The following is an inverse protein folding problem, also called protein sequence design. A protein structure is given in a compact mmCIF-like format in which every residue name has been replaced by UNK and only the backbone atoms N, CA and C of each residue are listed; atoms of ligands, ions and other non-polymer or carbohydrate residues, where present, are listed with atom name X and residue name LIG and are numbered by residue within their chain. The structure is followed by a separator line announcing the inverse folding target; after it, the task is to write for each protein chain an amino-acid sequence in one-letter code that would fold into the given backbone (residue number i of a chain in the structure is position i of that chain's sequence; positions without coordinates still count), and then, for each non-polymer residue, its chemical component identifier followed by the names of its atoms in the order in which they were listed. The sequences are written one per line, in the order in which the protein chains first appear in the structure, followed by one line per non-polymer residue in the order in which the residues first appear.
data_IF_248016400688
#
_entry.id   IF_248016400688
#
_cell.length_a   1.000
_cell.length_b   1.000
_cell.length_c   1.000
_cell.angle_alpha   90.00
_cell.angle_beta   90.00
_cell.angle_gamma   90.00
#
_symmetry.space_group_name_H-M   'P 1'
#
loop_
_entity.id
_entity.type
_entity.pdbx_description
1 polymer ?
#
# COMPACT_ATOMS: atom_id res chain seq x y z
N UNK A 1 -90.82 -6.26 -56.74
CA UNK A 1 -89.63 -6.10 -58.14
C UNK A 1 -89.22 -4.86 -58.30
N UNK A 2 -88.41 -4.39 -58.64
CA UNK A 2 -86.84 -4.70 -58.59
C UNK A 2 -85.64 -3.47 -58.21
N UNK A 3 -84.94 -3.39 -57.42
CA UNK A 3 -83.63 -3.43 -57.34
C UNK A 3 -83.26 -1.69 -57.88
N UNK A 4 -82.39 -1.42 -56.79
CA UNK A 4 -81.32 -0.55 -57.72
C UNK A 4 -80.55 0.26 -56.31
N UNK A 5 -80.19 0.11 -55.55
CA UNK A 5 -78.57 -0.23 -55.09
C UNK A 5 -77.70 0.86 -54.81
N UNK A 6 -77.15 1.24 -53.69
CA UNK A 6 -76.14 1.69 -53.11
C UNK A 6 -74.77 1.66 -54.05
N UNK A 7 -74.00 2.88 -54.45
CA UNK A 7 -72.71 2.54 -54.53
C UNK A 7 -72.21 3.97 -53.70
N UNK A 8 -71.91 3.72 -52.62
CA UNK A 8 -70.82 2.90 -52.04
C UNK A 8 -69.57 4.14 -52.07
N UNK A 9 -69.22 4.64 -51.10
CA UNK A 9 -67.86 5.32 -50.48
C UNK A 9 -66.85 4.56 -51.05
N UNK A 10 -66.18 4.42 -51.48
CA UNK A 10 -64.28 4.31 -51.97
C UNK A 10 -63.67 5.00 -51.57
N UNK A 11 -63.21 5.36 -50.61
CA UNK A 11 -62.21 6.24 -49.84
C UNK A 11 -60.69 5.89 -50.40
N UNK A 12 -60.11 6.60 -51.06
CA UNK A 12 -58.64 6.11 -51.25
C UNK A 12 -57.71 6.42 -50.49
N UNK A 13 -57.46 5.33 -49.69
CA UNK A 13 -56.78 5.04 -48.67
C UNK A 13 -55.11 5.40 -49.13
N UNK A 14 -54.94 6.27 -49.27
CA UNK A 14 -53.24 6.97 -49.18
C UNK A 14 -52.25 5.81 -48.40
N UNK A 15 -51.87 4.92 -49.07
CA UNK A 15 -51.17 3.98 -48.64
C UNK A 15 -49.69 4.76 -48.50
N UNK A 16 -49.06 5.07 -47.61
CA UNK A 16 -47.90 5.79 -47.28
C UNK A 16 -46.75 5.21 -48.65
N UNK A 17 -45.97 6.27 -48.79
CA UNK A 17 -44.90 5.18 -50.08
C UNK A 17 -43.74 4.34 -49.21
N UNK A 18 -43.52 3.93 -49.66
CA UNK A 18 -42.08 2.82 -49.54
C UNK A 18 -41.22 3.96 -48.45
N UNK A 19 -40.63 5.04 -48.85
CA UNK A 19 -39.97 5.97 -48.50
C UNK A 19 -40.67 6.80 -46.93
N UNK A 20 -41.79 7.14 -47.07
CA UNK A 20 -42.46 7.78 -45.87
C UNK A 20 -42.58 6.52 -44.96
N UNK A 21 -42.70 5.29 -45.45
CA UNK A 21 -42.88 4.25 -44.04
C UNK A 21 -41.31 3.90 -43.70
N UNK A 22 -40.24 4.30 -44.37
CA UNK A 22 -39.24 4.40 -43.81
C UNK A 22 -38.71 5.12 -43.12
N UNK A 23 -39.02 6.59 -43.73
CA UNK A 23 -38.72 7.64 -42.75
C UNK A 23 -39.64 8.02 -41.70
N UNK A 24 -40.44 6.83 -41.43
CA UNK A 24 -41.49 7.59 -40.51
C UNK A 24 -40.74 6.34 -39.06
N UNK A 25 -40.54 5.23 -39.94
CA UNK A 25 -39.93 3.91 -38.97
C UNK A 25 -38.54 4.57 -38.30
N UNK A 26 -37.74 5.51 -39.00
CA UNK A 26 -36.03 5.90 -38.74
C UNK A 26 -36.77 6.85 -37.49
N UNK A 27 -37.89 7.44 -37.73
CA UNK A 27 -38.06 8.47 -36.71
C UNK A 27 -38.05 7.71 -35.55
N UNK A 28 -39.10 6.93 -35.40
CA UNK A 28 -39.33 6.21 -34.05
C UNK A 28 -38.56 5.32 -33.45
N UNK A 29 -37.61 4.97 -34.57
CA UNK A 29 -36.15 4.12 -33.88
C UNK A 29 -35.34 5.35 -33.49
N UNK A 30 -35.02 6.59 -33.57
CA UNK A 30 -34.53 7.31 -33.38
C UNK A 30 -34.80 7.82 -31.95
N UNK A 31 -36.18 8.33 -32.23
CA UNK A 31 -36.60 9.26 -30.89
C UNK A 31 -37.27 7.85 -29.37
N UNK A 32 -37.06 6.75 -30.08
CA UNK A 32 -37.23 5.40 -28.66
C UNK A 32 -35.58 5.14 -28.80
N UNK A 33 -34.52 5.40 -29.25
CA UNK A 33 -33.09 5.79 -28.93
C UNK A 33 -32.60 6.32 -28.22
N UNK A 34 -33.35 7.68 -27.89
CA UNK A 34 -33.12 9.33 -27.65
C UNK A 34 -33.80 8.89 -26.19
N UNK A 35 -35.05 8.34 -25.86
CA UNK A 35 -35.80 7.61 -24.88
C UNK A 35 -34.96 6.39 -23.83
N UNK A 36 -34.25 5.66 -24.47
CA UNK A 36 -33.78 4.71 -23.70
C UNK A 36 -32.11 5.32 -23.67
N UNK A 37 -31.49 6.36 -24.09
CA UNK A 37 -30.23 7.10 -23.61
C UNK A 37 -30.91 8.10 -22.91
N UNK A 38 -31.75 8.98 -22.51
CA UNK A 38 -32.05 9.31 -21.73
C UNK A 38 -32.92 9.22 -20.48
N UNK A 39 -33.46 7.76 -20.70
CA UNK A 39 -34.27 6.74 -19.79
C UNK A 39 -32.92 6.52 -18.55
N UNK A 40 -33.50 6.16 -17.54
CA UNK A 40 -32.67 5.75 -16.31
C UNK A 40 -31.66 4.71 -15.69
N UNK A 41 -30.92 4.88 -16.85
CA UNK A 41 -29.61 3.45 -17.69
C UNK A 41 -28.14 4.22 -16.94
N UNK A 42 -28.47 5.47 -16.19
CA UNK A 42 -26.96 5.82 -15.86
C UNK A 42 -27.00 6.38 -14.28
N UNK A 43 -28.14 6.09 -13.78
CA UNK A 43 -28.29 6.70 -11.99
C UNK A 43 -27.77 5.37 -11.29
N UNK A 44 -28.10 4.32 -11.61
CA UNK A 44 -27.77 2.79 -10.77
C UNK A 44 -26.67 2.61 -10.97
N UNK A 45 -25.87 3.06 -12.40
CA UNK A 45 -24.47 2.75 -12.79
C UNK A 45 -24.01 3.37 -11.94
N UNK A 46 -24.24 4.77 -12.42
CA UNK A 46 -23.57 5.86 -11.08
C UNK A 46 -23.26 5.77 -10.17
N UNK A 47 -24.70 5.55 -9.72
CA UNK A 47 -24.59 4.76 -8.08
C UNK A 47 -23.36 3.94 -7.44
N UNK A 48 -23.31 2.68 -8.08
CA UNK A 48 -22.53 1.52 -8.44
C UNK A 48 -20.76 2.19 -8.55
N UNK A 49 -20.45 3.22 -9.48
CA UNK A 49 -19.58 3.01 -9.50
C UNK A 49 -18.73 4.04 -8.43
N UNK A 50 -19.90 5.37 -7.81
CA UNK A 50 -19.78 5.70 -6.57
C UNK A 50 -19.49 5.26 -5.52
N UNK A 51 -19.78 3.92 -5.05
CA UNK A 51 -19.59 3.12 -3.97
C UNK A 51 -18.19 2.18 -4.64
N UNK A 52 -17.82 1.91 -5.62
CA UNK A 52 -17.12 1.19 -6.19
C UNK A 52 -15.70 1.71 -5.94
N UNK A 53 -15.60 3.56 -5.79
CA UNK A 53 -14.53 4.54 -5.76
C UNK A 53 -14.46 4.75 -4.35
N UNK A 54 -15.82 4.81 -3.59
CA UNK A 54 -15.30 5.18 -2.24
C UNK A 54 -14.88 3.59 -1.18
N UNK A 55 -15.31 2.42 -1.88
CA UNK A 55 -14.58 0.90 -1.63
C UNK A 55 -13.35 1.56 -1.74
N UNK A 56 -13.10 1.47 -3.04
CA UNK A 56 -10.88 1.49 -3.50
C UNK A 56 -10.63 2.45 -2.10
N UNK A 57 -11.37 3.13 -2.10
CA UNK A 57 -10.68 4.29 -1.09
C UNK A 57 -10.01 3.97 0.04
N UNK A 58 -11.29 3.34 0.85
CA UNK A 58 -11.39 2.87 2.06
C UNK A 58 -10.15 1.54 2.06
N UNK A 59 -10.15 0.60 0.89
CA UNK A 59 -9.19 -0.71 0.55
C UNK A 59 -7.44 0.24 0.95
N UNK A 60 -7.28 1.31 -0.11
CA UNK A 60 -6.44 2.11 -0.32
C UNK A 60 -5.74 2.64 1.30
N UNK A 61 -6.74 2.92 2.29
CA UNK A 61 -6.76 3.49 3.30
C UNK A 61 -5.99 2.26 4.37
N UNK A 62 -6.60 1.48 4.78
CA UNK A 62 -6.32 -0.19 5.19
C UNK A 62 -5.40 -0.51 4.92
N UNK A 63 -4.86 -0.74 3.55
CA UNK A 63 -3.52 -1.39 2.91
C UNK A 63 -2.43 -0.53 3.61
N UNK A 64 -2.71 0.62 3.42
CA UNK A 64 -1.63 2.00 4.22
C UNK A 64 -1.65 1.67 5.74
N UNK A 65 -2.54 1.57 6.30
CA UNK A 65 -2.62 1.28 8.07
C UNK A 65 -1.89 0.03 8.12
N UNK A 66 -2.41 -1.22 7.37
CA UNK A 66 -1.59 -2.54 7.60
C UNK A 66 -0.19 -2.57 7.55
N UNK A 67 0.45 -1.92 6.05
CA UNK A 67 1.49 -1.37 6.12
C UNK A 67 2.41 -0.75 7.33
N UNK A 68 1.77 0.13 8.12
CA UNK A 68 2.13 0.51 8.72
C UNK A 68 2.15 0.39 10.36
N UNK A 69 1.14 -0.69 10.36
CA UNK A 69 0.76 -1.56 11.59
C UNK A 69 1.99 -2.89 11.56
N UNK A 70 2.72 -3.15 10.48
CA UNK A 70 3.33 -4.19 10.78
C UNK A 70 4.88 -3.77 9.93
N UNK A 71 4.99 -2.82 9.89
CA UNK A 71 6.24 -1.78 9.87
C UNK A 71 6.31 -1.90 11.66
N UNK A 72 5.37 -1.44 11.89
CA UNK A 72 5.75 -0.99 13.59
C UNK A 72 5.59 -2.55 14.79
N UNK A 73 4.98 -3.76 14.06
CA UNK A 73 5.27 -4.92 14.79
C UNK A 73 7.13 -5.43 14.43
N UNK A 74 7.08 -5.01 13.22
CA UNK A 74 8.23 -5.77 12.63
C UNK A 74 9.38 -4.62 13.99
N UNK A 75 9.54 -3.41 14.09
CA UNK A 75 10.27 -3.16 14.94
C UNK A 75 10.18 -3.71 16.35
N UNK A 76 9.08 -3.77 16.90
CA UNK A 76 8.72 -4.28 18.19
C UNK A 76 9.01 -5.90 18.46
N UNK A 77 9.22 -6.77 17.28
CA UNK A 77 9.58 -8.08 17.41
C UNK A 77 10.98 -8.11 17.14
N UNK A 78 11.90 -7.26 16.64
CA UNK A 78 13.33 -7.01 16.71
C UNK A 78 13.94 -6.38 17.69
N UNK A 79 13.32 -5.09 18.76
CA UNK A 79 13.50 -4.57 20.08
C UNK A 79 13.57 -5.80 21.05
N UNK A 80 12.45 -6.52 20.97
CA UNK A 80 12.30 -7.73 22.18
C UNK A 80 12.94 -8.79 21.81
N UNK A 81 13.37 -9.11 20.57
CA UNK A 81 13.65 -10.48 20.11
C UNK A 81 12.27 -11.28 20.02
N UNK A 82 12.05 -11.13 20.07
CA UNK A 82 10.29 -11.84 19.37
C UNK A 82 10.40 -12.29 18.07
N UNK A 83 11.24 -11.77 17.31
CA UNK A 83 11.99 -12.55 16.02
C UNK A 83 12.07 -14.18 16.15
N UNK A 84 11.78 -14.66 15.56
CA UNK A 84 12.10 -16.71 15.76
C UNK A 84 13.66 -16.11 14.71
N UNK A 85 14.11 -15.51 14.15
CA UNK A 85 15.57 -15.25 14.11
C UNK A 85 16.11 -14.89 15.50
N UNK A 86 16.06 -15.65 16.08
CA UNK A 86 16.85 -15.62 17.92
C UNK A 86 18.36 -15.79 17.43
N UNK A 87 19.24 -14.65 17.28
CA UNK A 87 20.73 -14.35 17.38
C UNK A 87 20.56 -14.68 18.68
N UNK A 88 21.49 -15.93 18.95
CA UNK A 88 22.35 -16.63 20.07
C UNK A 88 23.04 -15.83 21.01
N UNK A 89 22.74 -14.51 21.33
CA UNK A 89 23.48 -13.39 22.00
C UNK A 89 23.71 -13.94 23.85
N UNK A 90 23.04 -15.65 24.13
CA UNK A 90 23.29 -15.92 25.61
C UNK A 90 25.00 -15.90 25.70
N UNK A 91 25.32 -16.66 24.78
CA UNK A 91 27.11 -16.65 24.73
C UNK A 91 27.71 -15.24 24.99
N UNK A 92 26.93 -14.38 25.04
CA UNK A 92 27.04 -13.07 25.53
C UNK A 92 27.17 -12.48 27.26
N UNK A 93 27.97 -13.36 27.62
CA UNK A 93 27.20 -13.41 29.44
C UNK A 93 28.12 -12.21 29.94
N UNK A 94 29.34 -11.52 29.11
CA UNK A 94 29.87 -10.10 29.39
C UNK A 94 29.22 -9.19 29.23
N UNK A 95 28.53 -8.98 27.98
CA UNK A 95 27.81 -8.08 27.49
C UNK A 95 26.36 -7.57 28.51
N UNK A 96 26.53 -6.10 29.02
CA UNK A 96 25.90 -5.48 29.10
C UNK A 96 24.39 -4.96 28.13
N UNK A 97 23.02 -6.00 28.81
CA UNK A 97 21.91 -5.51 28.35
C UNK A 97 21.82 -4.43 27.29
N UNK A 98 22.51 -3.04 27.70
CA UNK A 98 21.81 -2.20 26.64
C UNK A 98 22.98 -2.13 25.84
N UNK A 99 23.98 -2.89 25.74
CA UNK A 99 25.05 -3.79 23.73
C UNK A 99 24.26 -4.24 23.36
N UNK A 100 23.58 -5.53 24.13
CA UNK A 100 22.40 -6.20 23.37
C UNK A 100 21.13 -5.48 22.84
N UNK A 101 20.38 -4.57 22.94
CA UNK A 101 19.74 -4.07 22.88
C UNK A 101 20.06 -3.33 21.41
N UNK A 102 21.49 -2.46 21.21
CA UNK A 102 22.27 -1.78 20.28
C UNK A 102 22.10 -2.54 19.27
N UNK A 103 22.52 -4.53 19.25
CA UNK A 103 22.77 -4.98 18.15
C UNK A 103 21.59 -5.53 17.63
N UNK A 104 20.68 -5.58 18.97
CA UNK A 104 19.19 -6.44 18.44
C UNK A 104 18.76 -5.10 17.02
N UNK A 105 18.87 -3.90 17.59
CA UNK A 105 18.98 -2.70 16.49
C UNK A 105 19.16 -2.75 15.43
N UNK A 106 20.97 -2.98 15.04
CA UNK A 106 21.25 -2.82 13.88
C UNK A 106 20.93 -4.20 12.98
N UNK A 107 20.54 -5.30 13.43
CA UNK A 107 20.02 -6.12 12.88
C UNK A 107 18.51 -5.91 12.33
N UNK A 108 17.61 -5.51 13.42
CA UNK A 108 16.07 -4.87 13.25
C UNK A 108 16.29 -3.90 11.90
N UNK A 109 17.24 -3.19 11.41
CA UNK A 109 17.54 -1.94 10.84
C UNK A 109 18.09 -2.48 9.17
N UNK A 110 19.03 -4.11 9.43
CA UNK A 110 19.32 -4.07 8.55
C UNK A 110 20.69 -3.71 8.48
N UNK A 111 21.08 -3.42 8.47
CA UNK A 111 22.31 -2.30 8.79
C UNK A 111 23.49 -3.62 8.62
N UNK A 112 24.04 -3.32 7.80
CA UNK A 112 25.55 -4.79 7.58
C UNK A 112 26.91 -3.86 7.77
N UNK A 113 27.00 -2.33 8.25
CA UNK A 113 27.87 -1.40 8.10
C UNK A 113 27.30 -0.22 9.20
N UNK A 114 28.20 -0.12 10.06
CA UNK A 114 27.50 1.10 11.19
C UNK A 114 29.15 1.75 11.02
N UNK A 115 28.87 3.35 11.55
CA UNK A 115 29.62 4.14 11.62
C UNK A 115 29.41 4.64 13.60
N UNK A 116 30.60 5.57 13.59
CA UNK A 116 30.56 5.86 15.78
C UNK A 116 29.06 6.73 15.46
N UNK A 117 28.59 7.80 14.65
CA UNK A 117 27.45 8.85 14.99
C UNK A 117 26.00 7.70 14.63
N UNK A 118 26.10 6.50 14.04
CA UNK A 118 25.06 5.10 13.43
C UNK A 118 24.92 4.80 15.22
N UNK A 119 25.76 4.24 15.53
CA UNK A 119 26.20 3.74 16.95
C UNK A 119 25.34 4.77 18.08
N UNK A 120 25.82 6.02 18.18
CA UNK A 120 25.25 7.05 18.96
C UNK A 120 24.02 7.59 18.52
N UNK A 121 23.54 7.47 17.72
CA UNK A 121 21.92 7.22 17.27
C UNK A 121 21.27 6.30 17.92
N UNK A 122 21.69 4.98 17.57
CA UNK A 122 21.03 3.21 18.22
C UNK A 122 21.04 3.75 20.03
N UNK A 123 22.56 3.93 20.35
CA UNK A 123 22.07 4.10 22.06
C UNK A 123 21.47 4.63 22.33
N UNK A 124 20.96 5.92 21.65
CA UNK A 124 19.96 7.45 21.69
C UNK A 124 18.81 6.70 21.91
N UNK A 125 18.18 6.39 20.84
CA UNK A 125 17.14 5.75 20.38
C UNK A 125 16.46 4.04 21.29
N UNK A 126 17.72 3.34 21.76
CA UNK A 126 16.91 2.22 22.11
C UNK A 126 17.77 1.93 23.89
N UNK A 127 18.18 2.75 24.54
CA UNK A 127 19.02 2.83 25.89
C UNK A 127 18.54 4.00 26.47
N UNK A 128 18.72 4.22 27.77
CA UNK A 128 18.64 5.48 28.75
C UNK A 128 19.80 6.07 28.92
N UNK A 129 20.87 5.74 28.03
CA UNK A 129 21.99 5.77 27.91
C UNK A 129 22.22 8.14 27.43
N UNK A 130 22.50 8.91 28.18
CA UNK A 130 22.38 10.67 27.54
C UNK A 130 24.03 10.92 27.58
N UNK A 131 24.92 10.18 28.58
CA UNK A 131 26.03 11.11 28.84
C UNK A 131 27.01 10.76 27.55
N UNK A 132 27.45 11.65 26.83
CA UNK A 132 28.63 11.73 25.44
C UNK A 132 30.00 10.90 25.71
N UNK A 133 29.96 11.12 27.24
CA UNK A 133 31.33 9.92 27.75
C UNK A 133 31.66 8.82 27.54
N UNK A 134 30.06 8.20 28.58
CA UNK A 134 29.69 7.28 28.94
C UNK A 134 29.27 6.06 27.09
N UNK A 135 28.38 6.86 26.38
CA UNK A 135 28.23 6.59 24.57
C UNK A 135 29.58 6.54 24.41
N UNK A 136 30.53 7.43 24.45
CA UNK A 136 31.89 7.16 23.62
C UNK A 136 32.54 5.52 23.97
N UNK A 137 32.51 5.44 25.54
CA UNK A 137 33.46 4.22 26.40
C UNK A 137 32.17 2.94 25.76
N UNK A 138 31.03 2.78 25.99
CA UNK A 138 30.51 1.80 25.24
C UNK A 138 30.66 1.44 24.18
N UNK A 139 30.61 2.51 23.23
CA UNK A 139 30.76 2.29 21.73
C UNK A 139 32.11 1.56 21.38
N UNK A 140 33.19 2.42 22.12
CA UNK A 140 34.76 1.73 22.31
C UNK A 140 34.56 0.18 22.88
N UNK A 141 34.10 -0.07 23.50
CA UNK A 141 33.82 -1.67 24.23
C UNK A 141 33.35 -2.45 23.25
N UNK A 142 31.78 -1.93 22.89
CA UNK A 142 31.02 -2.66 21.73
C UNK A 142 31.52 -3.54 20.87
N UNK A 143 32.24 -2.19 20.12
CA UNK A 143 32.73 -2.54 18.98
C UNK A 143 34.45 -2.94 19.05
N UNK A 144 34.49 -3.33 19.88
CA UNK A 144 35.71 -4.27 21.07
C UNK A 144 35.89 -5.85 20.54
N UNK A 145 34.19 -5.96 20.38
CA UNK A 145 33.20 -7.39 20.39
C UNK A 145 33.50 -7.94 19.23
N UNK A 146 34.13 -9.32 19.29
CA UNK A 146 34.26 -10.09 18.00
C UNK A 146 32.64 -9.99 17.08
N UNK A 147 31.42 -9.22 17.91
CA UNK A 147 30.45 -9.32 16.23
C UNK A 147 30.79 -7.98 15.43
N UNK A 148 31.84 -6.95 16.14
CA UNK A 148 31.87 -6.16 14.56
C UNK A 148 33.71 -6.45 14.00
N UNK A 149 33.73 -6.45 12.84
CA UNK A 149 34.61 -6.20 12.10
C UNK A 149 35.01 -4.95 11.51
N UNK A 150 36.64 -4.19 11.70
CA UNK A 150 36.73 -2.80 11.04
C UNK A 150 36.88 -3.11 9.69
N UNK A 151 36.08 -2.78 8.79
CA UNK A 151 36.26 -2.48 7.95
C UNK A 151 37.15 -1.57 7.18
N UNK A 152 36.79 -0.18 7.45
CA UNK A 152 37.63 0.71 7.02
C UNK A 152 37.66 2.03 8.23
N UNK A 153 39.14 2.35 8.25
CA UNK A 153 39.61 3.90 9.27
C UNK A 153 40.22 5.11 8.37
N UNK A 154 38.93 5.25 8.14
CA UNK A 154 39.49 6.36 7.59
C UNK A 154 39.42 7.79 8.58
N UNK A 155 40.41 8.93 7.78
CA UNK A 155 41.06 9.89 8.60
C UNK A 155 39.27 10.57 9.58
N UNK A 156 38.80 10.43 8.96
CA UNK A 156 37.19 11.59 9.73
C UNK A 156 36.02 10.36 10.09
N UNK A 157 36.09 9.52 9.15
CA UNK A 157 35.11 7.72 9.67
C UNK A 157 35.49 6.75 10.22
N UNK A 158 35.25 5.95 11.05
CA UNK A 158 35.78 4.97 11.25
C UNK A 158 34.02 4.41 11.03
N UNK A 159 34.03 2.86 10.39
CA UNK A 159 33.33 1.86 9.54
C UNK A 159 33.13 0.40 10.10
N UNK A 160 32.62 -0.20 10.70
CA UNK A 160 32.77 -1.54 11.06
C UNK A 160 31.25 -1.97 10.48
N UNK A 161 32.13 -3.80 10.07
CA UNK A 161 30.73 -4.62 9.43
C UNK A 161 30.20 -5.20 10.80
N UNK A 162 28.98 -5.39 11.32
CA UNK A 162 28.28 -6.13 11.99
C UNK A 162 28.41 -7.14 11.62
N UNK A 163 29.05 -8.47 12.16
CA UNK A 163 29.36 -9.93 12.20
C UNK A 163 28.45 -10.93 12.62
N UNK A 164 27.57 -10.32 13.28
CA UNK A 164 26.70 -11.10 14.56
C UNK A 164 25.35 -11.65 13.85
N UNK A 165 25.73 -11.60 12.74
CA UNK A 165 24.27 -12.03 11.63
C UNK A 165 24.71 -13.68 11.37
N UNK A 166 26.22 -14.22 11.35
CA UNK A 166 26.46 -15.00 10.85
C UNK A 166 26.87 -16.03 12.10
N UNK A 167 25.52 -16.78 12.72
CA UNK A 167 26.46 -17.79 13.71
C UNK A 167 24.67 -18.62 13.49
#
# INVERSE_FOLDING_TARGET
MAAHSEHAAGGETDRPSRTERIERRQRDIFEGVEELADGPANEQVQLLADVLREMHTELCRLEARNRQLNSRLSKLEAVNGLSGDEIDLSDTSAADHRDKKVMKAIVADGRERVTIDDLRELYRGHTDIRSAETLKDRIKTLTATDHFELVNRGLHTTTWRFTGIES
#
